data_IF_325573614184
#
_entry.id   IF_325573614184
#
_cell.length_a   1.000
_cell.length_b   1.000
_cell.length_c   1.000
_cell.angle_alpha   90.00
_cell.angle_beta   90.00
_cell.angle_gamma   90.00
#
_symmetry.space_group_name_H-M   'P 1'
#
loop_
_entity.id
_entity.type
_entity.pdbx_description
1 polymer ?
#
# COMPACT_ATOMS: atom_id res chain seq x y z
N UNK A 1 9.27 16.28 7.59
CA UNK A 1 9.87 16.32 6.05
C UNK A 1 11.37 15.71 5.98
N UNK A 2 11.81 15.70 7.09
CA UNK A 2 13.22 14.48 6.29
C UNK A 2 12.89 13.24 6.00
N UNK A 3 11.97 13.07 6.42
CA UNK A 3 12.11 11.50 5.99
C UNK A 3 11.32 10.94 4.85
N UNK A 4 10.84 12.29 3.78
CA UNK A 4 10.23 12.20 2.75
C UNK A 4 11.87 12.16 1.88
N UNK A 5 12.76 13.37 2.23
CA UNK A 5 14.11 13.26 1.46
C UNK A 5 14.37 12.19 2.05
N UNK A 6 14.69 11.63 2.70
CA UNK A 6 15.43 10.32 2.92
C UNK A 6 15.26 9.05 2.18
N UNK A 7 14.00 9.06 2.30
CA UNK A 7 13.39 7.82 1.35
C UNK A 7 13.16 8.33 -0.24
N UNK A 8 13.97 9.62 -0.78
CA UNK A 8 13.64 9.88 -2.06
C UNK A 8 12.42 9.78 -2.28
N UNK A 9 11.69 10.53 -1.47
CA UNK A 9 9.60 11.14 -2.32
C UNK A 9 9.93 12.41 -2.36
N UNK A 10 10.94 13.13 -2.43
CA UNK A 10 11.09 14.57 -2.57
C UNK A 10 12.91 15.01 -2.44
N UNK A 11 12.97 16.16 -3.66
CA UNK A 11 13.81 16.90 -4.21
C UNK A 11 13.94 18.06 -3.52
N UNK A 12 15.16 19.18 -3.46
CA UNK A 12 15.16 19.99 -3.72
C UNK A 12 14.41 20.87 -5.04
N UNK A 13 14.09 22.01 -4.72
CA UNK A 13 13.20 22.15 -5.89
C UNK A 13 14.53 23.25 -6.33
N UNK A 14 14.48 23.48 -8.22
CA UNK A 14 15.55 24.12 -8.99
C UNK A 14 15.43 25.71 -8.56
N UNK A 15 16.47 26.47 -9.01
CA UNK A 15 16.34 28.01 -8.46
C UNK A 15 15.48 28.05 -9.44
N UNK A 16 14.29 29.50 -8.91
CA UNK A 16 13.38 29.89 -10.19
C UNK A 16 14.49 31.04 -10.88
N UNK A 17 13.63 30.83 -12.25
CA UNK A 17 14.22 31.78 -12.70
C UNK A 17 13.39 33.24 -12.98
N UNK A 18 13.74 34.04 -13.23
CA UNK A 18 13.13 35.70 -13.21
C UNK A 18 11.86 35.75 -14.04
N UNK A 19 10.63 35.48 -13.97
CA UNK A 19 9.82 35.64 -14.93
C UNK A 19 9.06 33.83 -15.18
N UNK A 20 9.66 33.10 -14.87
CA UNK A 20 9.33 31.44 -14.94
C UNK A 20 8.02 31.73 -14.36
N UNK A 21 6.89 30.66 -14.80
CA UNK A 21 5.78 30.54 -14.08
C UNK A 21 5.57 29.59 -13.33
N UNK A 22 5.42 29.67 -12.06
CA UNK A 22 5.93 28.49 -10.99
C UNK A 22 4.43 28.13 -10.01
N UNK A 23 3.94 26.76 -10.06
CA UNK A 23 2.59 26.73 -9.41
C UNK A 23 3.59 26.23 -7.96
N UNK A 24 2.77 26.12 -7.28
CA UNK A 24 2.69 25.92 -5.99
C UNK A 24 1.28 24.87 -5.18
N UNK A 25 2.02 24.06 -4.68
CA UNK A 25 1.09 22.96 -4.16
C UNK A 25 1.14 23.11 -2.28
N UNK A 26 -0.28 23.76 -2.13
CA UNK A 26 0.23 24.32 -0.83
C UNK A 26 -0.42 22.86 0.19
N UNK A 27 0.63 23.29 1.27
CA UNK A 27 1.20 21.87 2.58
C UNK A 27 0.57 22.14 3.94
N UNK A 28 -0.37 21.70 4.56
CA UNK A 28 -0.72 22.19 6.04
C UNK A 28 -0.62 20.29 6.73
N UNK A 29 -0.21 20.63 7.89
CA UNK A 29 0.01 19.29 8.67
C UNK A 29 -1.62 19.20 9.52
N UNK A 30 -1.73 17.87 9.36
CA UNK A 30 -2.78 17.55 10.51
C UNK A 30 -2.24 16.18 11.83
N UNK A 31 -2.62 15.99 12.67
CA UNK A 31 -2.62 15.58 13.83
C UNK A 31 -3.60 14.44 13.83
N UNK A 32 -3.13 12.86 14.35
CA UNK A 32 -4.03 11.97 14.33
C UNK A 32 -3.94 12.42 15.73
N UNK A 33 -5.77 12.00 16.29
CA UNK A 33 -6.11 12.03 17.56
C UNK A 33 -5.61 11.35 18.45
N UNK A 34 -5.27 9.64 17.85
CA UNK A 34 -4.84 8.40 18.78
C UNK A 34 -3.35 8.23 18.72
N UNK A 35 -2.79 9.59 18.05
CA UNK A 35 -1.19 9.34 17.30
C UNK A 35 -0.80 11.10 17.84
N UNK A 36 -0.83 11.60 18.80
CA UNK A 36 -0.20 12.97 18.71
C UNK A 36 0.80 13.74 18.58
N UNK A 37 1.92 12.71 18.59
CA UNK A 37 2.99 12.93 18.23
C UNK A 37 3.48 12.60 17.09
N UNK A 38 1.69 12.05 15.95
CA UNK A 38 2.11 11.36 14.10
C UNK A 38 1.81 12.35 14.16
N UNK A 39 2.33 13.54 12.89
CA UNK A 39 1.96 14.73 11.70
C UNK A 39 1.73 14.32 10.34
N UNK A 40 0.16 14.10 10.08
CA UNK A 40 0.12 14.03 8.40
C UNK A 40 0.50 15.33 7.60
N UNK A 41 1.10 15.06 6.74
CA UNK A 41 0.83 16.19 5.71
C UNK A 41 -0.52 16.44 5.03
N UNK A 42 -0.99 17.30 4.22
CA UNK A 42 -1.94 17.33 3.52
C UNK A 42 -1.69 18.20 2.38
N UNK A 43 -1.88 17.78 1.09
CA UNK A 43 -1.08 18.82 -0.10
C UNK A 43 -3.00 18.93 -0.33
N UNK A 44 -2.92 20.21 -0.60
CA UNK A 44 -4.31 20.72 -0.73
C UNK A 44 -4.64 21.37 -2.57
N UNK A 45 -4.95 19.71 -3.21
CA UNK A 45 -5.07 20.62 -4.36
C UNK A 45 -6.58 21.13 -4.89
N UNK A 46 -7.02 21.51 -3.85
CA UNK A 46 -7.87 22.00 -4.41
C UNK A 46 -7.93 23.99 -3.80
N UNK A 47 -6.70 24.52 -3.63
CA UNK A 47 -6.87 25.82 -2.95
C UNK A 47 -6.43 25.82 -4.75
N UNK A 48 -7.13 27.54 -4.56
CA UNK A 48 -7.19 28.31 -6.36
C UNK A 48 -5.95 29.12 -6.37
N UNK A 49 -5.48 29.69 -6.74
CA UNK A 49 -5.04 30.65 -7.72
C UNK A 49 -5.63 31.32 -8.70
N UNK A 50 -5.78 32.77 -9.10
CA UNK A 50 -6.41 32.63 -10.20
C UNK A 50 -7.52 31.86 -10.91
N UNK A 51 -8.51 31.55 -9.72
CA UNK A 51 -9.64 31.12 -10.51
C UNK A 51 -9.26 29.30 -10.62
N UNK A 52 -7.99 29.07 -10.94
CA UNK A 52 -7.45 27.37 -11.42
C UNK A 52 -6.93 26.93 -9.99
N UNK A 53 -7.51 25.47 -9.56
CA UNK A 53 -6.76 24.61 -8.72
C UNK A 53 -6.28 23.76 -9.52
N UNK A 54 -5.22 22.71 -8.87
CA UNK A 54 -5.13 21.72 -9.77
C UNK A 54 -5.79 20.50 -9.96
N UNK A 55 -6.84 20.50 -9.05
CA UNK A 55 -7.98 19.38 -9.65
C UNK A 55 -8.67 20.09 -10.36
N UNK A 56 -8.82 21.71 -11.25
CA UNK A 56 -9.37 21.68 -12.19
C UNK A 56 -8.96 21.24 -13.67
N UNK A 57 -7.07 21.26 -13.47
CA UNK A 57 -6.85 20.55 -14.86
C UNK A 57 -6.11 19.47 -14.94
N UNK A 58 -6.47 18.40 -13.84
CA UNK A 58 -6.23 17.43 -13.77
C UNK A 58 -6.84 16.58 -14.57
N UNK A 59 -6.69 15.58 -15.85
CA UNK A 59 -7.57 14.89 -16.33
C UNK A 59 -8.15 13.58 -15.14
N UNK A 60 -9.21 13.71 -15.09
CA UNK A 60 -9.76 12.45 -14.47
C UNK A 60 -9.57 11.07 -15.19
N UNK A 61 -8.40 9.89 -14.67
CA UNK A 61 -8.31 8.95 -15.36
C UNK A 61 -9.65 8.08 -14.70
N UNK A 62 -9.15 6.85 -15.75
CA UNK A 62 -10.25 5.98 -15.36
C UNK A 62 -10.44 5.20 -13.83
N UNK A 63 -11.08 4.68 -13.75
CA UNK A 63 -11.52 4.02 -12.43
C UNK A 63 -10.52 2.84 -12.12
N UNK A 64 -9.60 2.80 -11.62
CA UNK A 64 -8.41 1.80 -11.47
C UNK A 64 -8.86 0.72 -10.13
N UNK A 65 -9.59 1.38 -8.95
CA UNK A 65 -9.66 0.52 -8.10
C UNK A 65 -10.71 -0.78 -8.07
N UNK A 66 -9.43 -1.54 -7.67
CA UNK A 66 -10.58 -3.24 -7.60
C UNK A 66 -12.07 -3.10 -6.85
N UNK A 67 -13.25 -3.64 -7.21
CA UNK A 67 -14.34 -3.95 -6.32
C UNK A 67 -13.69 -4.80 -4.48
N UNK A 68 -14.09 -3.73 -3.58
CA UNK A 68 -13.97 -4.16 -2.51
C UNK A 68 -14.29 -5.69 -2.31
N UNK A 69 -15.46 -5.71 -2.96
CA UNK A 69 -16.39 -7.36 -2.83
C UNK A 69 -15.28 -8.14 -3.45
N UNK A 70 -15.06 -8.12 -5.02
CA UNK A 70 -13.98 -8.94 -5.62
C UNK A 70 -12.64 -9.16 -4.48
N UNK A 71 -11.96 -8.58 -4.09
CA UNK A 71 -10.84 -8.14 -3.38
C UNK A 71 -10.94 -9.74 -2.45
N UNK A 72 -11.98 -9.13 -1.12
CA UNK A 72 -11.87 -9.86 -0.20
C UNK A 72 -12.84 -11.05 -0.53
N UNK A 73 -13.48 -11.74 -1.56
CA UNK A 73 -13.81 -12.72 -2.19
C UNK A 73 -12.62 -13.72 -2.36
N UNK A 74 -11.24 -13.13 -3.57
CA UNK A 74 -10.27 -13.44 -3.73
C UNK A 74 -9.25 -13.84 -2.52
N UNK A 75 -9.20 -12.99 -1.51
CA UNK A 75 -8.48 -13.68 -0.21
C UNK A 75 -9.58 -14.87 0.93
N UNK A 76 -10.23 -14.97 -0.27
CA UNK A 76 -11.52 -16.58 0.32
C UNK A 76 -11.15 -17.56 -0.59
N UNK A 77 -10.85 -17.94 -1.55
CA UNK A 77 -10.72 -18.61 -2.01
C UNK A 77 -9.69 -19.99 -1.57
N UNK A 78 -8.63 -19.45 -1.32
CA UNK A 78 -8.07 -20.17 -0.96
C UNK A 78 -7.36 -20.67 0.84
N UNK A 79 -6.40 -21.35 1.08
CA UNK A 79 -5.90 -22.22 2.39
C UNK A 79 -4.97 -20.78 2.71
N UNK A 80 -3.90 -20.20 2.27
CA UNK A 80 -3.06 -19.77 3.20
C UNK A 80 -3.30 -18.04 2.53
N UNK A 81 -3.75 -17.38 3.67
CA UNK A 81 -4.45 -15.69 3.07
C UNK A 81 -3.27 -14.84 3.11
N UNK A 82 -3.05 -13.95 2.90
CA UNK A 82 -1.69 -13.00 2.78
C UNK A 82 -2.19 -11.73 3.36
N UNK A 83 -1.61 -10.94 3.66
CA UNK A 83 -2.27 -8.99 3.31
C UNK A 83 -0.78 -8.40 3.54
N UNK A 84 -0.76 -7.44 2.71
CA UNK A 84 0.39 -6.50 2.77
C UNK A 84 -0.07 -5.11 2.53
N UNK A 85 0.44 -3.79 2.97
CA UNK A 85 0.64 -2.77 2.67
C UNK A 85 1.52 -2.00 1.93
N UNK A 86 1.15 -1.20 1.38
CA UNK A 86 2.57 -0.31 0.10
C UNK A 86 2.65 0.77 1.33
N UNK A 87 3.96 1.06 1.89
CA UNK A 87 4.40 1.67 2.61
C UNK A 87 4.31 3.46 1.30
N UNK A 88 3.75 4.32 2.18
CA UNK A 88 3.54 5.40 1.87
C UNK A 88 3.05 5.67 0.44
N UNK A 89 2.15 4.94 -0.01
CA UNK A 89 2.18 5.02 -1.76
C UNK A 89 1.93 6.25 -2.02
N UNK A 90 1.06 7.20 -1.53
CA UNK A 90 0.61 8.76 -2.02
C UNK A 90 1.57 9.59 -1.88
N UNK A 91 3.16 9.13 -0.91
CA UNK A 91 4.03 10.56 -1.29
C UNK A 91 5.17 9.72 -2.35
N UNK A 92 5.54 8.56 -3.00
CA UNK A 92 6.12 8.33 -4.07
C UNK A 92 5.31 9.15 -5.33
N UNK A 93 3.87 8.90 -5.20
CA UNK A 93 2.92 9.15 -6.37
C UNK A 93 1.97 10.73 -5.99
N UNK A 94 2.37 11.91 -6.89
CA UNK A 94 1.41 12.78 -6.64
C UNK A 94 -0.24 12.28 -6.12
N UNK A 95 -0.29 13.17 -5.34
CA UNK A 95 -2.12 13.37 -4.63
C UNK A 95 -3.06 12.30 -4.88
N UNK A 96 -3.17 11.55 -5.57
CA UNK A 96 -4.64 11.10 -6.43
C UNK A 96 -4.51 9.14 -6.13
N UNK A 97 -5.42 8.63 -5.71
CA UNK A 97 -5.70 7.58 -5.97
C UNK A 97 -5.26 6.50 -6.86
N UNK A 98 -5.84 7.27 -8.38
CA UNK A 98 -5.51 6.42 -9.98
C UNK A 98 -4.52 6.99 -10.19
N UNK A 99 -3.47 7.80 -9.74
CA UNK A 99 -2.44 7.85 -9.90
C UNK A 99 -1.53 6.79 -9.67
N UNK A 100 -1.22 6.76 -8.17
CA UNK A 100 -0.83 5.96 -7.62
C UNK A 100 -0.79 4.28 -7.70
N UNK A 101 -2.43 3.91 -8.06
CA UNK A 101 -2.75 3.05 -8.68
C UNK A 101 -1.96 2.66 -9.67
N UNK A 102 -2.04 3.40 -10.92
CA UNK A 102 -1.50 2.99 -12.43
C UNK A 102 -0.58 3.15 -11.93
N UNK A 103 1.27 3.86 -11.29
CA UNK A 103 1.94 3.52 -11.56
C UNK A 103 2.69 2.77 -10.83
N UNK A 104 1.84 1.80 -9.38
CA UNK A 104 2.03 0.56 -8.66
C UNK A 104 1.55 -0.61 -10.18
N UNK A 105 0.43 -0.47 -10.63
CA UNK A 105 0.24 -0.96 -11.66
C UNK A 105 1.40 -1.37 -12.82
N UNK A 106 2.10 0.11 -12.82
CA UNK A 106 3.42 -0.08 -14.13
C UNK A 106 4.15 -0.65 -13.96
N UNK A 107 4.64 -0.06 -12.37
CA UNK A 107 6.02 -0.52 -12.22
C UNK A 107 5.86 -2.83 -11.81
N UNK A 108 5.06 -3.33 -11.58
CA UNK A 108 4.40 -4.56 -12.03
C UNK A 108 4.32 -4.80 -13.31
N UNK A 109 3.86 -4.28 -14.09
CA UNK A 109 4.50 -4.70 -15.61
C UNK A 109 5.74 -4.33 -16.26
N UNK A 110 6.57 -3.65 -16.01
CA UNK A 110 7.58 -2.71 -15.83
C UNK A 110 8.24 -4.50 -15.79
N UNK A 111 7.71 -5.06 -14.45
CA UNK A 111 8.66 -6.59 -14.01
C UNK A 111 8.37 -8.06 -14.81
N UNK A 112 7.32 -7.88 -15.69
CA UNK A 112 6.06 -8.94 -15.89
C UNK A 112 7.31 -9.72 -16.74
N UNK A 113 8.37 -9.79 -17.55
CA UNK A 113 9.09 -10.72 -18.14
C UNK A 113 10.00 -11.47 -17.19
N UNK A 114 10.35 -10.56 -16.23
CA UNK A 114 11.80 -11.02 -15.35
C UNK A 114 11.18 -11.87 -14.17
N UNK A 115 10.32 -11.56 -13.64
CA UNK A 115 8.74 -11.97 -12.09
C UNK A 115 7.98 -12.81 -12.76
N UNK A 116 7.25 -12.67 -13.86
CA UNK A 116 6.21 -13.67 -13.92
C UNK A 116 5.08 -12.71 -14.05
N UNK A 117 3.81 -13.43 -15.00
CA UNK A 117 2.45 -12.36 -15.11
C UNK A 117 1.65 -12.85 -14.43
N UNK A 118 1.86 -13.50 -13.21
CA UNK A 118 1.24 -13.79 -11.63
C UNK A 118 1.76 -12.58 -11.18
N UNK A 119 2.99 -12.14 -10.80
CA UNK A 119 2.82 -10.95 -10.60
C UNK A 119 2.23 -9.91 -10.41
N UNK A 120 2.02 -9.58 -12.10
CA UNK A 120 0.87 -8.89 -12.90
C UNK A 120 -0.35 -9.02 -12.84
N UNK A 121 -0.48 -10.07 -12.17
CA UNK A 121 -1.95 -10.27 -12.07
C UNK A 121 -2.39 -10.12 -10.56
N UNK A 122 -1.36 -10.80 -9.79
CA UNK A 122 -1.38 -10.14 -8.47
C UNK A 122 -1.51 -8.93 -8.03
N UNK A 123 -0.98 -8.39 -8.50
CA UNK A 123 -0.81 -6.61 -8.10
C UNK A 123 -2.12 -5.77 -8.77
N UNK A 124 -3.02 -6.58 -10.24
CA UNK A 124 -3.83 -5.97 -10.62
C UNK A 124 -5.47 -6.27 -10.01
N UNK A 125 -5.02 -7.12 -8.81
CA UNK A 125 -6.91 -7.89 -8.98
C UNK A 125 -6.75 -8.16 -7.25
N UNK A 126 -5.70 -7.80 -6.67
CA UNK A 126 -5.85 -8.13 -5.54
C UNK A 126 -5.57 -7.08 -4.29
N UNK A 127 -5.13 -5.76 -4.84
CA UNK A 127 -5.09 -4.21 -4.27
C UNK A 127 -6.35 -3.47 -4.37
N UNK A 128 -6.75 -3.43 -3.25
CA UNK A 128 -7.76 -1.99 -2.89
C UNK A 128 -6.81 -0.68 -2.23
N UNK A 129 -6.94 0.16 -2.92
CA UNK A 129 -6.03 1.27 -2.84
C UNK A 129 -4.19 0.60 -2.68
N UNK A 130 -4.10 0.79 -0.89
CA UNK A 130 -2.76 0.35 -0.75
C UNK A 130 -2.77 -0.95 0.13
N UNK A 131 -4.09 -1.03 0.31
CA UNK A 131 -4.10 -2.62 0.75
C UNK A 131 -4.24 -3.73 -0.09
N UNK A 132 -3.09 -4.70 -0.23
CA UNK A 132 -2.62 -5.91 -1.13
C UNK A 132 -3.12 -7.29 -0.06
N UNK A 133 -4.36 -8.13 -0.59
CA UNK A 133 -5.08 -9.30 0.08
C UNK A 133 -5.08 -10.30 -0.75
N UNK A 134 -4.57 -11.38 -0.45
CA UNK A 134 -4.72 -12.49 -1.24
C UNK A 134 -5.07 -14.15 -0.78
N UNK A 135 -5.17 -15.24 -1.26
CA UNK A 135 -5.21 -16.54 -0.44
C UNK A 135 -4.27 -17.02 -1.84
N UNK A 136 -3.65 -17.93 -1.44
CA UNK A 136 -2.93 -19.35 -2.21
C UNK A 136 -2.62 -20.71 -1.47
N UNK A 137 -3.20 -21.64 -2.52
CA UNK A 137 -3.29 -22.83 -1.95
C UNK A 137 -1.95 -23.42 -0.97
N UNK A 138 -0.51 -22.81 -1.18
CA UNK A 138 0.63 -23.35 0.18
C UNK A 138 1.14 -22.49 0.12
N UNK A 139 1.98 -22.82 1.55
CA UNK A 139 2.38 -21.71 1.88
C UNK A 139 4.03 -21.44 0.77
N UNK A 140 4.03 -22.33 0.36
CA UNK A 140 5.83 -21.93 -0.39
C UNK A 140 5.53 -21.22 -1.96
N UNK A 141 4.14 -21.12 -2.38
CA UNK A 141 3.35 -20.48 -3.54
C UNK A 141 3.33 -19.06 -3.19
N UNK A 142 2.75 -18.74 -1.79
CA UNK A 142 2.46 -17.57 -0.91
C UNK A 142 3.65 -16.70 -0.94
N UNK A 143 5.08 -17.40 -0.31
CA UNK A 143 6.08 -16.92 -0.20
C UNK A 143 6.68 -15.99 -1.24
N UNK A 144 6.75 -17.54 -2.10
CA UNK A 144 7.31 -17.09 -3.70
C UNK A 144 6.90 -15.98 -4.58
N UNK A 145 5.44 -15.94 -4.40
CA UNK A 145 5.32 -14.81 -5.19
C UNK A 145 5.10 -13.13 -4.42
N UNK A 146 4.96 -13.23 -3.11
CA UNK A 146 5.34 -11.97 -2.68
C UNK A 146 6.26 -11.51 -2.09
N UNK A 147 7.32 -12.49 -2.12
CA UNK A 147 9.17 -11.85 -2.40
C UNK A 147 9.42 -11.47 -3.80
N UNK A 148 8.96 -12.46 -4.68
CA UNK A 148 8.74 -12.00 -6.38
C UNK A 148 8.23 -10.36 -6.55
N UNK A 149 6.84 -10.32 -5.72
CA UNK A 149 6.51 -9.07 -5.84
C UNK A 149 6.83 -7.92 -5.03
N UNK A 150 7.58 -8.14 -3.84
CA UNK A 150 8.66 -7.32 -3.01
C UNK A 150 9.72 -6.57 -4.27
N UNK A 151 10.21 -7.69 -4.54
CA UNK A 151 11.19 -7.23 -5.69
C UNK A 151 11.03 -6.35 -7.15
N UNK A 152 9.98 -6.71 -7.62
CA UNK A 152 9.57 -6.23 -8.36
C UNK A 152 9.11 -4.66 -8.07
N UNK A 153 8.28 -4.66 -7.31
CA UNK A 153 7.97 -3.45 -6.53
C UNK A 153 9.17 -2.55 -6.62
N UNK A 154 9.93 -3.14 -5.43
CA UNK A 154 11.09 -2.65 -5.46
C UNK A 154 11.86 -1.76 -6.26
N UNK A 155 12.34 -2.73 -7.13
CA UNK A 155 13.45 -2.55 -8.31
C UNK A 155 12.91 -1.58 -9.34
N UNK A 156 11.09 -1.88 -10.06
CA UNK A 156 10.27 -0.68 -10.91
C UNK A 156 9.71 0.75 -10.54
N UNK A 157 9.74 0.20 -9.08
CA UNK A 157 8.80 1.33 -8.57
C UNK A 157 9.14 2.53 -7.61
N UNK A 158 10.53 1.72 -6.09
CA UNK A 158 10.46 2.42 -5.75
C UNK A 158 9.37 2.23 -4.42
N UNK A 159 8.95 0.80 -4.44
CA UNK A 159 7.65 0.98 -3.61
C UNK A 159 8.07 -0.40 -2.73
N UNK A 160 7.59 -0.28 -1.11
CA UNK A 160 8.34 -1.32 -0.47
C UNK A 160 6.96 -1.57 0.35
N UNK A 161 6.54 -3.09 -0.02
CA UNK A 161 5.70 -3.44 0.74
C UNK A 161 5.67 -4.10 2.25
N UNK A 162 4.58 -3.89 2.92
CA UNK A 162 5.24 -4.11 4.81
C UNK A 162 4.13 -4.62 4.90
N UNK A 163 3.77 -4.44 6.24
CA UNK A 163 3.15 -4.69 7.35
C UNK A 163 1.86 -6.33 6.75
N UNK A 164 3.32 -6.93 6.41
CA UNK A 164 2.97 -8.58 6.44
C UNK A 164 1.91 -8.93 7.05
N UNK A 165 0.93 -9.87 7.31
CA UNK A 165 0.15 -10.77 7.56
C UNK A 165 -0.41 -11.65 7.01
N UNK A 166 -0.47 -12.96 8.01
CA UNK A 166 -0.68 -14.21 7.06
C UNK A 166 -1.12 -15.37 8.31
N UNK A 167 -2.53 -15.59 7.91
CA UNK A 167 -2.62 -16.93 8.42
C UNK A 167 -2.04 -18.48 8.75
N UNK A 168 -0.70 -18.37 8.16
CA UNK A 168 0.26 -19.33 8.20
C UNK A 168 1.48 -18.85 8.64
N UNK A 169 2.05 -19.38 9.74
CA UNK A 169 3.03 -19.16 10.31
C UNK A 169 4.23 -19.47 9.61
N UNK A 170 4.13 -20.47 8.44
CA UNK A 170 5.45 -20.69 7.64
C UNK A 170 5.89 -19.71 6.72
N UNK A 171 5.13 -18.77 6.17
CA UNK A 171 4.70 -16.88 5.62
C UNK A 171 5.26 -16.20 6.50
N UNK A 172 4.63 -16.31 7.65
CA UNK A 172 5.29 -15.14 9.04
C UNK A 172 6.39 -15.51 8.75
N UNK A 173 7.35 -16.52 9.11
CA UNK A 173 8.63 -17.00 9.37
C UNK A 173 9.33 -16.30 8.09
N UNK A 174 9.18 -16.52 6.72
CA UNK A 174 10.14 -16.19 5.84
C UNK A 174 10.40 -14.93 4.87
N UNK A 175 9.95 -13.34 5.89
CA UNK A 175 9.84 -11.88 5.60
C UNK A 175 10.58 -11.32 7.07
N UNK A 176 11.29 -10.45 6.72
CA UNK A 176 12.09 -9.38 7.84
C UNK A 176 10.84 -9.14 8.78
N UNK A 177 11.66 -9.21 10.09
CA UNK A 177 10.30 -8.65 10.99
C UNK A 177 10.23 -6.91 10.59
N UNK A 178 10.65 -6.33 9.73
CA UNK A 178 10.68 -4.95 9.75
C UNK A 178 9.12 -4.98 8.60
N UNK A 179 8.76 -5.60 7.68
CA UNK A 179 8.17 -5.79 7.07
C UNK A 179 6.86 -6.46 8.03
N UNK A 180 6.90 -7.51 8.65
CA UNK A 180 5.84 -7.52 9.49
C UNK A 180 5.15 -6.77 10.19
N UNK A 181 3.54 -7.20 10.02
CA UNK A 181 2.80 -5.56 11.07
C UNK A 181 3.08 -5.65 12.58
N UNK A 182 3.26 -4.54 12.86
CA UNK A 182 4.19 -4.17 14.19
C UNK A 182 3.42 -5.13 15.54
N UNK A 183 2.37 -5.54 15.09
CA UNK A 183 1.45 -5.95 16.42
C UNK A 183 1.30 -7.70 15.95
N UNK A 184 2.20 -8.20 15.43
CA UNK A 184 2.15 -9.34 15.01
C UNK A 184 3.65 -9.68 15.10
N UNK A 185 4.50 -9.37 15.22
CA UNK A 185 6.19 -9.36 15.24
C UNK A 185 6.18 -10.34 16.50
N UNK A 186 6.98 -11.66 16.93
CA UNK A 186 7.45 -12.04 17.62
C UNK A 186 5.78 -13.25 17.95
N UNK A 187 4.53 -13.02 17.45
CA UNK A 187 3.66 -13.80 17.59
C UNK A 187 3.65 -15.04 17.06
N UNK A 188 3.42 -15.99 17.97
CA UNK A 188 3.08 -17.79 17.57
C UNK A 188 1.81 -17.72 17.30
N UNK A 189 1.18 -17.99 16.57
CA UNK A 189 -0.07 -18.46 15.93
C UNK A 189 -0.62 -19.87 16.73
N UNK A 190 0.01 -20.77 16.84
CA UNK A 190 0.06 -22.05 17.83
C UNK A 190 -0.35 -21.93 19.21
N UNK A 191 -0.03 -21.06 19.44
CA UNK A 191 0.10 -20.89 21.39
C UNK A 191 -0.27 -19.42 21.96
N UNK A 192 -0.67 -18.41 21.30
CA UNK A 192 -1.49 -17.20 22.02
C UNK A 192 -2.54 -17.20 21.78
N UNK A 193 -3.47 -15.81 22.19
CA UNK A 193 -4.78 -15.48 22.05
C UNK A 193 -4.46 -15.13 19.97
N UNK A 194 -5.84 -14.99 19.48
CA UNK A 194 -5.64 -15.33 18.12
C UNK A 194 -5.41 -13.69 17.73
N UNK A 195 -4.68 -13.36 16.83
CA UNK A 195 -3.90 -11.79 16.63
C UNK A 195 -5.08 -11.64 15.54
N UNK A 196 -5.32 -10.67 16.20
CA UNK A 196 -6.60 -9.53 15.23
C UNK A 196 -6.08 -8.61 14.18
N UNK A 197 -5.95 -8.93 13.28
CA UNK A 197 -5.03 -8.10 11.84
C UNK A 197 -6.45 -7.19 11.52
N UNK A 198 -6.31 -6.09 11.77
CA UNK A 198 -7.48 -4.78 11.14
C UNK A 198 -6.75 -4.57 9.64
N UNK A 199 -7.98 -4.88 8.71
CA UNK A 199 -7.79 -4.88 7.04
C UNK A 199 -8.88 -4.53 6.53
N UNK A 200 -9.38 -3.35 5.97
CA UNK A 200 -10.17 -2.85 4.93
C UNK A 200 -11.43 -2.21 6.15
N UNK A 201 -11.48 -1.89 6.80
CA UNK A 201 -12.01 -1.96 7.87
C UNK A 201 -13.14 -3.17 9.04
N UNK A 202 -12.53 -4.25 8.82
CA UNK A 202 -12.43 -5.34 9.48
C UNK A 202 -11.77 -5.74 10.10
N UNK A 203 -11.86 -6.81 11.34
CA UNK A 203 -10.61 -7.47 11.87
C UNK A 203 -10.90 -8.72 11.57
N UNK A 204 -9.47 -9.38 11.20
CA UNK A 204 -9.84 -10.76 10.48
C UNK A 204 -8.56 -11.32 11.72
N UNK A 205 -9.75 -12.73 12.22
CA UNK A 205 -8.75 -13.77 12.98
C UNK A 205 -8.05 -14.78 12.66
N UNK A 206 -6.60 -14.20 12.71
CA UNK A 206 -5.73 -15.23 12.01
C UNK A 206 -5.85 -16.39 11.97
N UNK A 207 -5.74 -16.78 13.03
CA UNK A 207 -6.01 -18.36 13.57
C UNK A 207 -7.13 -19.06 13.08
N UNK A 208 -8.28 -18.76 13.32
CA UNK A 208 -9.33 -19.42 12.40
C UNK A 208 -9.33 -18.82 11.18
N UNK A 209 -9.06 -18.23 10.61
CA UNK A 209 -9.15 -17.75 9.18
C UNK A 209 -10.55 -16.74 9.23
N UNK A 210 -10.86 -16.09 9.93
CA UNK A 210 -12.36 -15.28 9.75
C UNK A 210 -12.41 -13.88 10.17
N UNK A 211 -13.59 -13.15 9.15
CA UNK A 211 -13.37 -11.77 9.02
C UNK A 211 -14.73 -11.87 10.58
N UNK A 212 -14.17 -10.85 11.34
CA UNK A 212 -15.42 -10.00 12.35
C UNK A 212 -15.16 -8.83 12.63
N UNK A 213 -16.45 -8.33 13.25
CA UNK A 213 -16.24 -6.57 13.00
C UNK A 213 -17.12 -6.27 15.11
N UNK A 214 -16.17 -5.27 16.04
CA UNK A 214 -16.30 -4.99 16.77
C UNK A 214 -17.34 -4.13 16.99
N UNK A 215 -18.56 -4.41 17.59
CA UNK A 215 -19.97 -3.30 18.08
C UNK A 215 -19.58 -2.58 19.16
N UNK A 216 -19.52 -1.30 19.09
CA UNK A 216 -18.70 -0.07 20.18
C UNK A 216 -20.53 -0.05 20.99
#
# INVERSE_FOLDING_TARGET
MQKIFDNNHAEIAPALSDGEESWYLPIFGVYHPKKPTQIRAVFDSSAKYDNTSLNDVLITGSYLINSLVGVLLRLRKDLVAITADIQQMFYCFVSIPAVATYRLRKAAQSGEETYGSDVLDFVNRTFYVDDGLMSLPTASETIDLMKRTQETLMKEGNLRLHKIASNNQDVMNAFSQDDIASHLKDIDLGVSEAPMQRSLGLYWNLQNDSFTYRVS
#
